data_IF_095680303063
#
_entry.id   IF_095680303063
#
_cell.length_a   1.000
_cell.length_b   1.000
_cell.length_c   1.000
_cell.angle_alpha   90.00
_cell.angle_beta   90.00
_cell.angle_gamma   90.00
#
_symmetry.space_group_name_H-M   'P 1'
#
loop_
_entity.id
_entity.type
_entity.pdbx_description
1 polymer ?
#
# COMPACT_ATOMS: atom_id res chain seq x y z
N UNK A 1 -11.00 -15.68 0.43
CA UNK A 1 -9.73 -14.92 0.32
C UNK A 1 -10.01 -14.11 1.67
N UNK A 2 -9.29 -13.63 2.03
CA UNK A 2 -8.75 -13.34 3.56
C UNK A 2 -8.05 -11.88 3.71
N UNK A 3 -9.56 -10.45 4.04
CA UNK A 3 -9.00 -9.02 3.77
C UNK A 3 -8.54 -8.72 4.93
N UNK A 4 -8.31 -9.74 6.06
CA UNK A 4 -7.55 -9.33 6.97
C UNK A 4 -6.78 -10.41 7.26
N UNK A 5 -5.73 -10.47 8.01
CA UNK A 5 -4.23 -11.35 8.48
C UNK A 5 -4.46 -11.28 9.66
N UNK A 6 -4.88 -12.48 10.58
CA UNK A 6 -5.42 -12.79 11.70
C UNK A 6 -4.28 -11.94 12.80
N UNK A 7 -4.55 -11.35 13.54
CA UNK A 7 -3.92 -10.63 14.86
C UNK A 7 -3.51 -11.57 15.62
N UNK A 8 -3.62 -12.81 16.20
CA UNK A 8 -3.40 -13.68 16.80
C UNK A 8 -2.24 -14.20 15.91
N UNK A 9 -1.73 -14.25 14.52
CA UNK A 9 -0.89 -14.43 13.70
C UNK A 9 0.32 -13.63 13.63
N UNK A 10 0.24 -12.33 13.74
CA UNK A 10 0.52 -11.10 13.80
C UNK A 10 2.58 -11.14 14.02
N UNK A 11 2.42 -11.56 15.50
CA UNK A 11 3.35 -11.51 15.90
C UNK A 11 4.86 -12.62 15.41
N UNK A 12 4.27 -13.48 14.66
CA UNK A 12 5.21 -14.17 14.04
C UNK A 12 5.77 -13.15 13.07
N UNK A 13 5.37 -12.42 12.91
CA UNK A 13 6.30 -11.65 11.73
C UNK A 13 7.00 -10.37 12.44
N UNK A 14 7.07 -10.11 13.13
CA UNK A 14 8.18 -9.57 14.66
C UNK A 14 7.77 -7.80 14.52
N UNK A 15 8.97 -7.17 14.37
CA UNK A 15 8.03 -5.65 14.03
C UNK A 15 7.58 -5.57 13.19
N UNK A 16 6.83 -6.47 12.15
CA UNK A 16 6.71 -5.69 11.07
C UNK A 16 5.28 -4.90 11.72
N UNK A 17 4.68 -3.81 10.69
CA UNK A 17 3.35 -3.07 11.10
C UNK A 17 2.28 -3.26 10.12
N UNK A 18 1.29 -3.71 10.96
CA UNK A 18 0.15 -4.06 10.49
C UNK A 18 -0.93 -3.37 10.72
N UNK A 19 -0.66 -2.18 11.93
CA UNK A 19 -1.97 -0.93 11.96
C UNK A 19 -0.97 -0.26 12.69
N UNK A 20 -1.84 1.04 12.61
CA UNK A 20 -1.26 1.67 13.48
C UNK A 20 -1.96 1.75 15.12
N UNK A 21 -1.68 3.15 15.83
CA UNK A 21 -2.54 3.08 17.46
C UNK A 21 -3.79 2.60 16.63
N UNK A 22 -4.13 1.86 17.44
CA UNK A 22 -5.61 1.31 17.97
C UNK A 22 -6.43 2.32 18.44
N UNK A 23 -6.13 2.88 19.39
CA UNK A 23 -6.85 4.00 20.41
C UNK A 23 -7.09 5.72 19.22
N UNK A 24 -6.55 5.77 18.28
CA UNK A 24 -6.80 6.63 16.96
C UNK A 24 -7.68 6.38 15.97
N UNK A 25 -8.72 7.15 15.79
CA UNK A 25 -9.24 7.24 14.57
C UNK A 25 -8.98 7.45 13.56
N UNK A 26 -8.20 6.49 12.97
CA UNK A 26 -7.53 7.39 12.03
C UNK A 26 -7.31 6.20 11.01
N UNK A 27 -7.67 6.40 9.32
CA UNK A 27 -7.61 5.09 8.33
C UNK A 27 -5.81 5.94 7.74
N UNK A 28 -5.28 4.86 7.50
CA UNK A 28 -3.77 4.91 6.36
C UNK A 28 -3.89 4.19 5.33
N UNK A 29 -4.48 5.42 4.54
CA UNK A 29 -4.51 5.44 3.15
C UNK A 29 -3.16 4.01 2.37
N UNK A 30 -3.51 3.41 1.59
CA UNK A 30 -2.31 3.15 0.68
C UNK A 30 -2.49 2.51 -0.41
N UNK A 31 -1.43 2.58 -1.34
CA UNK A 31 -1.68 2.24 -2.91
C UNK A 31 -0.51 1.79 -3.21
N UNK A 32 -0.53 0.12 -3.38
CA UNK A 32 0.72 -0.39 -4.45
C UNK A 32 0.76 -0.36 -5.71
N UNK A 33 1.57 -1.12 -6.52
CA UNK A 33 2.08 -1.34 -7.41
C UNK A 33 2.40 0.01 -8.75
N UNK A 34 1.82 1.13 -8.15
CA UNK A 34 2.28 2.44 -9.53
C UNK A 34 3.97 3.18 -9.16
N UNK A 35 4.03 3.75 -9.87
CA UNK A 35 3.34 4.86 -10.35
C UNK A 35 2.67 4.22 -12.03
N UNK A 36 1.67 4.59 -12.50
CA UNK A 36 1.30 4.33 -13.49
C UNK A 36 0.17 5.51 -14.14
N UNK A 37 1.07 5.74 -15.18
CA UNK A 37 0.37 6.88 -15.75
C UNK A 37 -1.21 7.23 -15.88
N UNK A 38 -2.02 5.95 -16.31
CA UNK A 38 -3.46 5.57 -16.95
C UNK A 38 -4.02 5.71 -15.44
N UNK A 39 -3.41 5.57 -14.10
CA UNK A 39 -4.23 5.15 -13.05
C UNK A 39 -3.57 5.80 -11.52
N UNK A 40 -2.48 6.52 -11.70
CA UNK A 40 -1.87 7.12 -10.26
C UNK A 40 -2.75 8.68 -10.34
N UNK A 41 -2.38 9.34 -11.28
CA UNK A 41 -3.33 10.81 -11.61
C UNK A 41 -4.45 11.09 -11.56
N UNK A 42 -5.50 9.69 -11.55
CA UNK A 42 -6.40 9.66 -11.14
C UNK A 42 -7.20 9.12 -9.73
N UNK A 43 -5.91 8.11 -8.73
CA UNK A 43 -6.14 8.19 -7.63
C UNK A 43 -5.80 9.75 -6.77
N UNK A 44 -4.59 10.43 -7.38
CA UNK A 44 -4.32 11.85 -6.85
C UNK A 44 -5.55 12.76 -6.82
N UNK A 45 -6.55 12.58 -8.03
CA UNK A 45 -7.20 13.56 -8.10
C UNK A 45 -8.40 13.27 -7.16
N UNK A 46 -8.69 12.10 -6.82
CA UNK A 46 -9.90 12.15 -5.62
C UNK A 46 -9.41 12.40 -4.40
N UNK A 47 -7.57 11.94 -3.95
CA UNK A 47 -7.45 12.23 -3.00
C UNK A 47 -7.33 13.65 -2.66
N UNK A 48 -6.91 14.89 -3.40
CA UNK A 48 -6.98 16.39 -3.68
C UNK A 48 -8.08 16.72 -3.67
N UNK A 49 -9.32 16.49 -3.98
CA UNK A 49 -10.60 17.04 -4.33
C UNK A 49 -10.80 16.49 -2.54
N UNK A 50 -10.65 15.55 -2.05
CA UNK A 50 -10.78 15.17 -0.09
C UNK A 50 -9.78 15.75 0.35
N UNK A 51 -9.02 16.45 0.24
CA UNK A 51 -7.81 17.17 0.74
C UNK A 51 -7.19 16.22 2.26
N UNK A 52 -6.97 14.93 0.97
CA UNK A 52 -6.41 13.70 1.58
C UNK A 52 -4.83 13.44 1.58
N UNK A 53 -4.07 12.72 2.05
CA UNK A 53 -2.48 12.58 1.99
C UNK A 53 -2.46 11.06 1.87
N UNK A 54 -1.96 10.65 1.37
CA UNK A 54 -2.07 9.01 1.32
C UNK A 54 -0.45 8.48 1.23
N UNK A 55 0.24 6.93 1.66
CA UNK A 55 1.28 6.29 1.03
C UNK A 55 1.52 5.55 0.07
N UNK A 56 2.33 5.65 -0.83
CA UNK A 56 2.64 5.06 -2.33
C UNK A 56 3.39 4.01 -2.21
N UNK A 57 3.50 2.32 -1.77
CA UNK A 57 4.45 1.78 -2.24
C UNK A 57 5.13 1.45 -3.56
N UNK A 58 5.71 2.22 -4.24
CA UNK A 58 5.74 2.29 -5.63
C UNK A 58 6.80 1.21 -6.15
N UNK A 59 7.11 0.88 -7.26
CA UNK A 59 7.64 -0.19 -7.98
C UNK A 59 9.08 0.21 -8.52
N UNK A 60 10.35 0.00 -8.28
CA UNK A 60 11.07 0.77 -9.08
C UNK A 60 11.47 1.23 -10.20
N UNK A 61 10.99 0.08 -11.05
CA UNK A 61 11.01 0.11 -13.14
C UNK A 61 9.64 0.95 -13.12
N UNK A 62 8.69 1.12 -12.56
CA UNK A 62 7.71 1.97 -12.61
C UNK A 62 8.06 3.04 -13.02
N UNK A 63 8.77 3.86 -11.60
CA UNK A 63 9.41 5.01 -10.95
C UNK A 63 10.26 5.61 -12.19
N UNK A 64 11.45 4.36 -12.54
CA UNK A 64 12.67 4.66 -13.45
C UNK A 64 11.75 5.03 -15.25
N UNK A 65 10.61 4.68 -15.37
CA UNK A 65 9.77 4.64 -16.64
C UNK A 65 8.84 5.86 -16.46
N UNK A 66 8.21 6.39 -15.49
CA UNK A 66 7.04 7.24 -15.33
C UNK A 66 7.61 8.07 -14.21
N UNK A 67 9.25 9.01 -14.45
CA UNK A 67 8.96 9.86 -13.12
C UNK A 67 8.54 10.91 -12.95
N UNK A 68 8.01 11.64 -13.80
CA UNK A 68 6.71 12.53 -13.97
C UNK A 68 5.53 12.17 -13.35
N UNK A 69 5.45 10.91 -13.17
CA UNK A 69 4.04 10.31 -12.00
C UNK A 69 4.45 10.40 -11.03
N UNK A 70 5.70 10.03 -10.64
CA UNK A 70 6.02 9.36 -9.31
C UNK A 70 6.23 10.88 -8.85
N UNK A 71 7.08 12.21 -9.62
CA UNK A 71 6.53 13.73 -9.09
C UNK A 71 5.77 13.91 -8.91
N UNK A 72 5.05 13.38 -9.26
CA UNK A 72 3.45 14.18 -9.07
C UNK A 72 3.00 14.22 -8.01
N UNK A 73 3.64 12.64 -7.57
CA UNK A 73 2.72 12.04 -6.39
C UNK A 73 3.22 12.67 -5.10
N UNK A 74 4.52 12.60 -5.32
CA UNK A 74 5.27 13.63 -3.94
C UNK A 74 5.15 15.24 -3.69
N UNK A 75 4.85 15.83 -5.61
CA UNK A 75 4.86 17.23 -5.54
C UNK A 75 3.25 17.42 -4.57
N UNK A 76 2.50 16.19 -4.91
CA UNK A 76 0.97 16.80 -4.39
C UNK A 76 1.22 16.21 -2.33
N UNK A 77 2.26 16.09 -1.89
CA UNK A 77 2.27 16.08 -0.89
C UNK A 77 2.05 14.57 -0.24
N UNK A 78 2.05 13.50 -0.55
CA UNK A 78 2.15 12.13 0.09
C UNK A 78 3.59 11.89 -0.15
N UNK A 79 3.46 10.85 0.81
CA UNK A 79 4.45 9.64 1.04
C UNK A 79 4.68 8.55 -0.07
N UNK A 80 5.78 8.28 -0.40
CA UNK A 80 6.53 7.31 -1.09
C UNK A 80 6.75 5.88 -0.27
N UNK A 81 6.79 5.17 -0.48
CA UNK A 81 7.32 3.64 -0.36
C UNK A 81 7.92 2.75 -0.98
N UNK A 82 9.16 2.23 -0.94
CA UNK A 82 9.99 0.66 -1.80
C UNK A 82 8.62 -0.38 -1.74
N UNK A 83 8.52 -1.01 -3.11
CA UNK A 83 7.89 -1.57 -3.63
C UNK A 83 8.73 -2.84 -4.36
N UNK A 84 9.98 -3.24 -4.06
CA UNK A 84 10.97 -3.82 -4.62
C UNK A 84 11.16 -3.24 -6.28
N UNK A 85 12.14 -3.36 -6.65
CA UNK A 85 12.41 -2.85 -8.29
C UNK A 85 11.39 -3.04 -9.81
N UNK A 86 11.21 -4.02 -9.23
CA UNK A 86 9.81 -5.10 -10.68
C UNK A 86 9.23 -5.89 -9.85
N UNK A 87 8.75 -5.42 -8.76
CA UNK A 87 7.46 -6.61 -8.17
C UNK A 87 8.00 -7.96 -7.84
N UNK A 88 9.05 -7.92 -7.10
CA UNK A 88 9.77 -9.53 -6.99
C UNK A 88 8.83 -9.88 -5.88
N UNK A 89 8.80 -11.33 -5.89
CA UNK A 89 7.87 -12.14 -4.85
C UNK A 89 9.42 -13.08 -4.25
N UNK A 90 9.55 -12.53 -2.75
CA UNK A 90 10.88 -12.61 -1.83
C UNK A 90 10.77 -14.42 -1.96
N UNK A 91 9.72 -14.45 -1.87
CA UNK A 91 9.80 -16.77 -1.81
C UNK A 91 10.33 -17.05 -3.13
N UNK A 92 10.81 -16.76 -4.05
CA UNK A 92 10.81 -17.06 -5.44
C UNK A 92 11.95 -16.79 -5.79
N UNK A 93 13.02 -16.26 -5.19
CA UNK A 93 14.28 -15.91 -5.55
C UNK A 93 15.35 -16.33 -3.81
N UNK A 94 16.70 -15.94 -4.20
CA UNK A 94 17.64 -16.21 -3.28
C UNK A 94 17.32 -14.95 -2.25
N UNK A 95 18.07 -14.75 -0.88
CA UNK A 95 17.96 -13.77 0.13
C UNK A 95 18.69 -12.46 -0.62
N UNK A 96 19.85 -12.74 -1.21
CA UNK A 96 20.96 -11.57 -2.10
C UNK A 96 20.07 -11.33 -2.83
N UNK A 97 19.95 -11.82 -3.77
CA UNK A 97 19.29 -11.31 -5.12
C UNK A 97 17.82 -10.44 -4.60
N UNK A 98 16.76 -11.09 -3.38
CA UNK A 98 15.67 -9.91 -3.33
C UNK A 98 16.26 -8.57 -2.52
N UNK A 99 17.32 -8.63 -1.57
CA UNK A 99 17.85 -7.95 -0.76
C UNK A 99 18.66 -6.47 -2.22
N UNK A 100 19.19 -6.68 -3.22
CA UNK A 100 19.82 -6.21 -3.95
C UNK A 100 18.63 -5.67 -4.81
N UNK A 101 17.31 -6.55 -5.41
CA UNK A 101 15.96 -6.00 -5.86
C UNK A 101 15.34 -4.67 -5.03
N UNK A 102 15.60 -4.98 -3.74
CA UNK A 102 15.10 -3.68 -2.99
C UNK A 102 15.74 -3.09 -2.67
N UNK A 103 17.08 -2.77 -3.02
CA UNK A 103 18.15 -1.77 -2.99
C UNK A 103 18.23 -0.81 -4.28
N UNK A 104 18.19 -1.75 -5.16
CA UNK A 104 18.28 -0.98 -6.77
C UNK A 104 16.96 0.29 -6.63
N UNK A 105 15.30 -0.59 -6.22
CA UNK A 105 14.53 0.22 -6.04
C UNK A 105 14.63 1.50 -5.39
N UNK A 106 15.76 1.72 -4.23
CA UNK A 106 15.92 2.81 -3.50
C UNK A 106 16.97 3.61 -3.87
N UNK A 107 17.44 3.43 -5.12
CA UNK A 107 18.27 4.48 -6.62
C UNK A 107 17.09 5.31 -6.91
N UNK A 108 16.45 5.30 -6.71
CA UNK A 108 15.14 5.99 -7.38
C UNK A 108 13.78 6.47 -6.44
N UNK A 109 14.04 5.87 -5.07
CA UNK A 109 12.82 6.15 -4.21
C UNK A 109 13.23 6.07 -2.36
N UNK A 110 13.35 7.25 -2.42
CA UNK A 110 13.56 8.39 -0.69
C UNK A 110 12.90 7.58 -0.20
N UNK A 111 13.17 6.44 0.72
CA UNK A 111 11.94 6.02 2.08
C UNK A 111 12.83 4.93 2.52
N UNK A 112 12.38 4.99 3.78
CA UNK A 112 12.63 3.85 4.96
C UNK A 112 11.83 3.18 4.96
N UNK A 113 10.45 3.47 3.77
CA UNK A 113 9.39 2.75 4.29
C UNK A 113 9.33 1.40 3.26
N UNK A 114 9.65 0.12 3.31
CA UNK A 114 9.45 -0.70 2.53
C UNK A 114 8.07 -1.64 2.74
N UNK A 115 7.10 -2.15 1.63
CA UNK A 115 6.38 -3.20 1.94
C UNK A 115 6.45 -4.42 0.52
N UNK A 116 6.80 -5.61 1.36
CA UNK A 116 6.98 -6.71 0.60
C UNK A 116 5.91 -7.17 -0.49
N UNK A 117 6.36 -7.42 -1.91
CA UNK A 117 4.84 -8.02 -2.97
C UNK A 117 4.30 -8.73 -1.93
N UNK A 118 2.93 -9.15 -2.51
CA UNK A 118 2.17 -9.99 -1.90
C UNK A 118 2.44 -10.43 -0.47
N UNK A 119 3.13 -9.32 0.48
CA UNK A 119 3.20 -9.58 1.71
C UNK A 119 4.14 -10.71 1.73
N UNK A 120 4.67 -10.97 1.22
CA UNK A 120 5.89 -12.37 1.20
C UNK A 120 6.99 -12.01 0.80
N UNK A 121 7.86 -12.38 2.27
CA UNK A 121 9.31 -12.06 2.92
C UNK A 121 9.82 -12.94 3.97
N UNK A 122 11.16 -13.73 3.72
CA UNK A 122 11.53 -14.69 4.44
C UNK A 122 11.58 -14.28 5.31
N UNK A 123 12.27 -14.80 6.50
CA UNK A 123 12.78 -14.53 7.88
C UNK A 123 14.00 -13.89 7.76
N UNK A 124 14.90 -13.89 6.87
CA UNK A 124 16.05 -14.07 6.41
C UNK A 124 16.27 -12.45 5.86
N UNK A 125 15.45 -12.16 4.67
CA UNK A 125 15.32 -11.36 3.67
C UNK A 125 15.29 -10.22 4.67
N UNK A 126 13.64 -10.00 5.85
CA UNK A 126 13.09 -9.53 6.59
C UNK A 126 14.32 -8.88 7.34
N UNK A 127 14.75 -10.05 8.46
CA UNK A 127 16.21 -9.26 9.33
C UNK A 127 17.43 -8.46 8.47
N UNK A 128 17.16 -8.66 7.28
CA UNK A 128 18.41 -8.06 6.59
C UNK A 128 17.70 -6.57 6.45
N UNK A 129 16.56 -6.25 5.42
CA UNK A 129 15.79 -5.03 5.51
C UNK A 129 15.34 -4.31 6.19
N UNK A 130 15.35 -4.88 7.85
CA UNK A 130 15.18 -4.20 9.03
C UNK A 130 16.07 -2.89 9.61
N UNK A 131 17.14 -3.40 8.92
CA UNK A 131 18.39 -2.46 9.40
C UNK A 131 17.85 -0.77 8.72
N UNK A 132 17.08 -0.95 7.47
CA UNK A 132 17.31 0.48 6.95
C UNK A 132 16.18 0.78 6.61
N UNK A 133 14.75 0.11 6.83
CA UNK A 133 13.50 -0.60 6.41
C UNK A 133 12.33 -0.46 7.53
N UNK A 134 11.48 0.10 8.15
CA UNK A 134 10.41 -0.21 8.76
C UNK A 134 9.28 -0.60 7.52
N UNK A 135 9.16 -2.64 8.18
CA UNK A 135 8.42 -3.01 6.94
C UNK A 135 7.04 -2.86 7.21
N UNK A 136 6.25 -2.43 6.47
CA UNK A 136 4.80 -2.01 6.33
C UNK A 136 3.89 -2.97 5.64
N UNK A 137 3.25 -3.57 6.61
CA UNK A 137 2.34 -4.78 6.01
C UNK A 137 0.60 -3.78 6.24
N UNK A 138 -0.22 -4.92 6.55
CA UNK A 138 -1.26 -4.40 6.32
C UNK A 138 -2.27 -4.87 7.34
N UNK A 139 -3.30 -4.02 7.39
CA UNK A 139 -4.78 -4.30 8.28
C UNK A 139 -5.68 -4.71 7.78
N UNK A 140 -5.75 -4.39 6.25
CA UNK A 140 -7.19 -4.30 5.67
C UNK A 140 -6.63 -4.50 3.90
N UNK A 141 -6.57 -5.46 3.23
CA UNK A 141 -6.73 -5.53 1.62
C UNK A 141 -8.06 -5.15 1.03
N UNK A 142 -8.21 -4.76 0.28
CA UNK A 142 -9.35 -4.17 -0.58
C UNK A 142 -9.76 -5.15 -1.53
N UNK A 143 -8.62 -6.18 -2.06
CA UNK A 143 -8.56 -7.09 -3.33
C UNK A 143 -9.27 -6.39 -4.64
N UNK A 144 -9.11 -5.14 -4.39
CA UNK A 144 -9.65 -4.19 -5.52
C UNK A 144 -8.87 -4.60 -7.01
N UNK A 145 -8.35 -5.71 -7.04
CA UNK A 145 -7.44 -6.35 -8.22
C UNK A 145 -7.90 -7.44 -8.84
N UNK A 146 -8.88 -8.01 -7.95
CA UNK A 146 -9.75 -8.90 -8.34
C UNK A 146 -11.02 -8.59 -9.03
N UNK A 147 -11.13 -8.95 -10.71
CA UNK A 147 -12.16 -8.53 -11.71
C UNK A 147 -13.12 -9.29 -10.77
N UNK A 148 -13.30 -10.56 -10.41
CA UNK A 148 -14.66 -11.33 -9.92
C UNK A 148 -15.25 -11.07 -9.21
N UNK A 149 -14.65 -9.95 -8.15
CA UNK A 149 -15.74 -9.04 -6.78
C UNK A 149 -16.14 -7.87 -7.82
N UNK A 150 -17.10 -7.45 -6.93
CA UNK A 150 -18.25 -6.45 -7.72
C UNK A 150 -17.68 -5.15 -6.63
N UNK A 151 -17.47 -3.73 -7.09
CA UNK A 151 -17.38 -2.92 -5.75
C UNK A 151 -18.34 -2.56 -5.13
N UNK A 152 -19.34 -2.78 -5.27
CA UNK A 152 -20.44 -3.38 -3.80
C UNK A 152 -19.71 -4.49 -2.89
N UNK A 153 -19.44 -5.27 -2.96
CA UNK A 153 -19.22 -6.61 -2.17
C UNK A 153 -17.44 -6.41 -1.26
N UNK A 154 -16.66 -5.48 -2.79
CA UNK A 154 -15.26 -4.86 -1.72
C UNK A 154 -15.60 -3.83 -1.06
N UNK A 155 -16.45 -3.14 -1.10
CA UNK A 155 -17.04 -1.71 -0.27
C UNK A 155 -17.62 -2.21 1.04
N UNK A 156 -18.79 -3.24 1.13
CA UNK A 156 -19.24 -4.09 1.73
C UNK A 156 -17.77 -4.81 2.71
N UNK A 157 -16.32 -4.98 2.44
CA UNK A 157 -15.70 -6.05 3.10
C UNK A 157 -14.88 -4.68 3.71
N UNK A 158 -14.91 -3.53 3.19
CA UNK A 158 -14.25 -2.16 3.56
C UNK A 158 -14.57 -1.44 4.66
N UNK A 159 -16.17 -1.56 4.69
CA UNK A 159 -17.06 -1.23 5.84
C UNK A 159 -16.75 -2.49 6.76
N UNK A 160 -16.87 -3.70 6.57
CA UNK A 160 -16.85 -4.52 7.91
C UNK A 160 -15.58 -4.69 8.74
N UNK A 161 -14.56 -4.23 7.99
CA UNK A 161 -13.08 -4.72 8.85
C UNK A 161 -12.01 -3.43 8.78
N UNK A 162 -13.22 -2.43 8.46
CA UNK A 162 -12.16 -1.16 8.62
C UNK A 162 -12.26 -1.35 10.72
N UNK A 163 -11.10 -0.67 11.10
CA UNK A 163 -10.86 0.05 12.51
C UNK A 163 -10.08 0.49 12.87
N UNK A 164 -10.09 1.07 14.00
CA UNK A 164 -9.30 2.32 14.62
C UNK A 164 -7.41 1.75 13.92
N UNK A 165 -6.89 2.86 13.10
CA UNK A 165 -5.52 2.90 12.78
C UNK A 165 -5.23 1.29 11.72
N UNK A 166 -6.06 1.22 11.26
CA UNK A 166 -6.19 0.41 9.97
C UNK A 166 -5.40 0.63 8.79
N UNK A 167 -3.84 0.33 8.63
CA UNK A 167 -3.62 0.43 7.18
C UNK A 167 -4.11 -0.36 5.75
N UNK A 168 -4.73 0.33 5.06
CA UNK A 168 -5.76 -0.19 4.03
C UNK A 168 -4.88 0.05 2.95
N UNK A 169 -5.22 -1.54 2.21
CA UNK A 169 -4.18 -1.18 0.89
C UNK A 169 -5.43 -1.16 -0.24
N UNK A 170 -4.89 -0.22 -1.25
CA UNK A 170 -5.38 -0.16 -2.76
C UNK A 170 -4.54 -0.80 -3.60
N UNK A 171 -4.60 -0.68 -5.02
CA UNK A 171 -3.71 -0.42 -6.38
C UNK A 171 -3.70 0.44 -6.96
N UNK A 172 -2.72 1.44 -7.39
CA UNK A 172 -2.80 1.86 -8.31
C UNK A 172 -2.12 1.56 -9.60
N UNK A 173 -2.63 0.37 -10.39
CA UNK A 173 -2.59 -0.47 -11.18
C UNK A 173 -3.61 -0.80 -12.33
N UNK A 174 -3.45 -0.61 -13.30
CA UNK A 174 -4.64 -1.36 -14.50
C UNK A 174 -5.78 -2.00 -14.52
N UNK A 175 -4.96 -2.94 -13.72
CA UNK A 175 -5.78 -4.36 -13.13
C UNK A 175 -6.72 -3.86 -11.97
N UNK A 176 -6.65 -3.12 -11.45
CA UNK A 176 -7.32 -2.56 -10.28
C UNK A 176 -8.19 -1.58 -10.32
N UNK A 177 -8.09 -0.81 -11.27
CA UNK A 177 -8.23 0.99 -11.68
C UNK A 177 -10.23 0.89 -11.71
N UNK A 178 -10.78 -0.23 -12.53
CA UNK A 178 -12.09 -0.26 -12.63
C UNK A 178 -12.47 -0.16 -10.73
N UNK A 179 -12.38 -1.14 -10.01
CA UNK A 179 -13.26 -1.72 -8.72
C UNK A 179 -12.41 -0.17 -7.66
N UNK A 180 -11.38 -0.33 -8.04
CA UNK A 180 -10.47 0.62 -7.38
C UNK A 180 -11.16 1.89 -7.13
N UNK A 181 -11.08 2.83 -8.08
CA UNK A 181 -11.58 4.28 -8.44
C UNK A 181 -12.63 4.39 -7.72
N UNK A 182 -13.73 3.13 -8.38
CA UNK A 182 -15.22 3.27 -7.20
C UNK A 182 -15.23 3.03 -6.55
N UNK A 183 -14.55 2.13 -5.94
CA UNK A 183 -14.37 1.81 -4.04
C UNK A 183 -13.96 3.11 -3.13
N UNK A 184 -12.78 3.33 -3.33
CA UNK A 184 -12.04 4.54 -2.66
C UNK A 184 -12.60 5.53 -2.54
N UNK A 185 -13.87 6.13 -3.75
CA UNK A 185 -14.43 7.69 -3.35
C UNK A 185 -15.57 7.03 -2.19
N UNK A 186 -16.04 6.01 -2.34
CA UNK A 186 -17.21 5.35 -1.62
C UNK A 186 -16.66 5.12 -0.30
N UNK A 187 -15.48 4.40 -0.21
CA UNK A 187 -15.00 4.30 0.89
C UNK A 187 -14.30 5.80 1.64
N UNK A 188 -13.70 6.50 1.08
CA UNK A 188 -13.55 7.98 2.05
C UNK A 188 -15.12 8.42 2.35
N UNK A 189 -15.73 8.55 1.79
CA UNK A 189 -17.17 8.70 2.21
C UNK A 189 -17.62 8.55 3.19
N UNK A 190 -17.65 6.89 3.03
CA UNK A 190 -17.91 6.00 4.19
C UNK A 190 -17.00 6.43 5.49
N UNK A 191 -15.72 6.47 5.39
CA UNK A 191 -14.76 6.48 7.20
C UNK A 191 -15.16 8.06 7.41
N UNK A 192 -15.27 9.13 6.25
CA UNK A 192 -15.42 10.37 6.91
C UNK A 192 -16.59 10.67 8.16
N UNK A 193 -18.22 9.95 7.44
CA UNK A 193 -19.38 9.52 8.04
C UNK A 193 -19.23 9.09 9.42
N UNK A 194 -18.15 7.66 9.22
CA UNK A 194 -17.77 7.66 10.54
C UNK A 194 -16.76 8.15 11.79
N UNK A 195 -16.45 9.53 11.63
CA UNK A 195 -15.44 10.54 12.24
C UNK A 195 -14.23 9.56 11.98
N UNK A 196 -14.00 9.05 11.04
CA UNK A 196 -12.03 8.69 10.65
C UNK A 196 -11.57 9.87 10.36
N UNK A 197 -10.54 10.28 10.63
CA UNK A 197 -9.13 11.07 10.57
C UNK A 197 -8.36 10.21 8.98
N UNK A 198 -7.54 10.76 8.50
CA UNK A 198 -6.65 9.95 7.70
C UNK A 198 -5.54 10.60 7.68
N UNK A 199 -4.47 9.71 7.73
CA UNK A 199 -3.25 9.71 8.02
C UNK A 199 -1.90 9.31 6.76
N UNK A 200 -0.63 9.43 7.22
CA UNK A 200 -0.11 8.91 6.05
C UNK A 200 1.24 8.19 6.99
N UNK A 201 1.75 7.28 6.83
CA UNK A 201 2.82 6.30 7.56
C UNK A 201 4.27 7.21 7.50
#
# INVERSE_FOLDING_TARGET
>A
MNFQFPDILRPLWGQAVWRKNPSEKVIYLTFDDGPVPEVTPLVLDILDKQELKATFFCVGENVKKFPETYSDVIRRGHKTGNHTFNHLKGFSVSTDEYVENVRKAAESIESNLFRPPYGRITLKQKKILQADYEIIMWDLITHDYNRKLSPGKILENVKRYSRNGSIVVFHDSIKAQQNMLTVLALAIEFWKSEGYSFGTL
#
